data_IF_930497307808
#
_entry.id   IF_930497307808
#
_cell.length_a   1.000
_cell.length_b   1.000
_cell.length_c   1.000
_cell.angle_alpha   90.00
_cell.angle_beta   90.00
_cell.angle_gamma   90.00
#
_symmetry.space_group_name_H-M   'P 1'
#
loop_
_entity.id
_entity.type
_entity.pdbx_description
1 polymer ?
#
# COMPACT_ATOMS: atom_id res chain seq x y z
N UNK A 1 32.51 -38.37 -24.19
CA UNK A 1 32.16 -37.19 -24.55
C UNK A 1 30.58 -36.79 -24.49
N UNK A 2 30.57 -36.05 -23.15
CA UNK A 2 29.29 -35.69 -22.32
C UNK A 2 28.23 -34.70 -23.02
N UNK A 3 26.98 -34.69 -23.90
CA UNK A 3 26.26 -33.76 -24.21
C UNK A 3 25.65 -33.25 -23.07
N UNK A 4 25.80 -31.85 -22.80
CA UNK A 4 24.91 -31.05 -21.51
C UNK A 4 24.12 -30.50 -22.05
N UNK A 5 23.29 -31.31 -22.21
CA UNK A 5 21.51 -30.30 -22.66
C UNK A 5 21.31 -29.35 -21.91
N UNK A 6 21.43 -28.14 -22.37
CA UNK A 6 21.10 -27.25 -21.91
C UNK A 6 19.82 -26.95 -21.52
N UNK A 7 19.36 -26.58 -19.70
CA UNK A 7 18.05 -26.86 -18.98
C UNK A 7 17.74 -25.36 -19.53
N UNK A 8 16.55 -25.29 -20.39
CA UNK A 8 15.78 -23.89 -20.76
C UNK A 8 15.32 -23.52 -19.18
N UNK A 9 15.62 -23.13 -18.06
CA UNK A 9 14.65 -22.59 -17.38
C UNK A 9 13.28 -21.77 -17.80
N UNK A 10 12.22 -22.18 -17.47
CA UNK A 10 11.02 -21.33 -18.46
C UNK A 10 11.08 -20.80 -16.46
N UNK A 11 10.96 -19.09 -16.99
CA UNK A 11 10.85 -17.80 -16.28
C UNK A 11 8.88 -18.59 -16.30
N UNK A 12 8.26 -18.52 -14.82
CA UNK A 12 6.73 -18.60 -14.61
C UNK A 12 6.70 -16.57 -14.34
N UNK A 13 5.88 -16.37 -15.17
CA UNK A 13 5.27 -14.83 -14.91
C UNK A 13 4.10 -14.85 -13.83
N UNK A 14 4.22 -14.11 -12.87
CA UNK A 14 2.89 -14.23 -11.99
C UNK A 14 1.86 -12.59 -12.07
N UNK A 15 1.09 -12.58 -12.54
CA UNK A 15 0.27 -11.43 -12.84
C UNK A 15 -0.29 -11.65 -11.57
N UNK A 16 -0.72 -10.26 -11.12
CA UNK A 16 -1.60 -9.87 -10.10
C UNK A 16 -2.44 -8.75 -10.53
N UNK A 17 -3.39 -8.26 -10.53
CA UNK A 17 -5.13 -7.85 -10.95
C UNK A 17 -5.22 -6.99 -9.22
N UNK A 18 -5.32 -5.56 -9.06
CA UNK A 18 -5.45 -5.06 -7.98
C UNK A 18 -6.57 -3.79 -8.80
N UNK A 19 -7.79 -4.09 -8.49
CA UNK A 19 -9.12 -3.16 -8.56
C UNK A 19 -9.01 -2.75 -7.15
N UNK A 20 -9.88 -1.36 -7.83
CA UNK A 20 -9.96 -0.08 -7.47
C UNK A 20 -9.30 0.28 -5.94
N UNK A 21 -7.84 0.47 -6.70
CA UNK A 21 -6.83 0.87 -5.84
C UNK A 21 -7.05 2.15 -5.59
N UNK A 22 -7.10 3.35 -4.04
CA UNK A 22 -7.17 4.22 -3.76
C UNK A 22 -6.51 5.41 -4.57
N UNK A 23 -6.46 5.88 -5.19
CA UNK A 23 -6.39 7.21 -5.92
C UNK A 23 -5.80 6.53 -7.19
N UNK A 24 -6.27 5.25 -7.84
CA UNK A 24 -6.03 4.25 -8.64
C UNK A 24 -4.22 4.22 -9.03
N UNK A 25 -3.89 4.24 -10.38
CA UNK A 25 -2.37 3.99 -10.76
C UNK A 25 -1.63 4.87 -10.05
N UNK A 26 -1.99 5.85 -9.57
CA UNK A 26 -1.17 7.30 -9.16
C UNK A 26 -0.82 6.53 -7.68
N UNK A 27 -1.80 6.61 -7.00
CA UNK A 27 -1.50 5.85 -5.52
C UNK A 27 -0.91 4.82 -5.60
N UNK A 28 -0.77 3.72 -6.51
CA UNK A 28 0.02 2.61 -6.31
C UNK A 28 1.60 2.96 -6.50
N UNK A 29 1.82 4.02 -7.18
CA UNK A 29 2.78 4.59 -7.58
C UNK A 29 3.50 4.81 -6.63
N UNK A 30 2.81 5.87 -5.86
CA UNK A 30 3.27 6.41 -4.51
C UNK A 30 3.87 5.53 -3.71
N UNK A 31 2.97 4.78 -3.03
CA UNK A 31 3.38 3.30 -2.48
C UNK A 31 3.98 2.25 -3.09
N UNK A 32 4.95 1.90 -3.74
CA UNK A 32 5.22 1.66 -4.44
C UNK A 32 6.82 1.97 -4.36
N UNK A 33 6.93 3.15 -4.57
CA UNK A 33 8.10 4.09 -4.81
C UNK A 33 8.40 4.36 -3.56
N UNK A 34 7.82 4.39 -2.10
CA UNK A 34 7.73 4.60 -0.62
C UNK A 34 8.48 2.72 -0.66
N UNK A 35 7.87 1.62 -1.17
CA UNK A 35 8.44 0.28 -0.77
C UNK A 35 9.71 -0.26 -1.19
N UNK A 36 10.29 0.53 -2.44
CA UNK A 36 11.03 0.11 -3.13
C UNK A 36 12.23 1.16 -2.92
N UNK A 37 12.37 2.04 -2.60
CA UNK A 37 13.03 2.93 -2.13
C UNK A 37 13.13 3.82 -0.76
N UNK A 38 13.66 2.63 -0.10
CA UNK A 38 13.75 1.94 1.60
C UNK A 38 12.91 3.24 2.18
N UNK A 39 11.80 3.28 1.98
CA UNK A 39 11.05 4.09 2.73
C UNK A 39 11.22 5.63 2.86
N UNK A 40 11.50 5.84 1.69
CA UNK A 40 11.57 7.50 1.35
C UNK A 40 11.20 8.00 0.39
N UNK A 41 9.86 8.71 0.98
CA UNK A 41 8.98 9.85 0.09
C UNK A 41 8.99 10.92 0.92
N UNK A 42 8.93 12.09 0.26
CA UNK A 42 8.30 13.51 0.83
C UNK A 42 6.53 13.41 0.88
N UNK A 43 6.54 13.37 2.18
CA UNK A 43 5.16 13.32 2.67
C UNK A 43 5.12 14.51 2.87
N UNK A 44 3.68 14.97 2.31
CA UNK A 44 3.35 16.09 2.32
C UNK A 44 1.48 16.21 1.83
N UNK A 45 0.85 17.74 2.80
CA UNK A 45 -0.30 17.80 2.67
C UNK A 45 -1.43 17.05 1.37
N UNK A 46 -0.67 17.63 -0.12
CA UNK A 46 -1.27 16.90 -1.42
C UNK A 46 -0.99 15.55 -1.14
N UNK A 47 -0.27 14.63 -0.73
CA UNK A 47 -0.54 13.15 -0.90
C UNK A 47 -0.18 12.44 0.28
N UNK A 48 -0.55 12.92 1.41
CA UNK A 48 -0.78 12.59 2.67
C UNK A 48 -1.77 11.67 2.81
N UNK A 49 -3.03 12.09 2.32
CA UNK A 49 -4.11 11.70 2.35
C UNK A 49 -4.33 10.08 1.59
N UNK A 50 -3.63 10.29 0.03
CA UNK A 50 -3.54 9.04 -0.41
C UNK A 50 -2.94 7.88 -0.35
N UNK A 51 -1.68 8.27 0.45
CA UNK A 51 -0.67 7.32 1.26
C UNK A 51 -1.04 6.62 2.13
N UNK A 52 -1.93 7.55 2.68
CA UNK A 52 -2.25 6.73 4.45
C UNK A 52 -3.60 6.06 3.67
N UNK A 53 -4.25 6.10 2.82
CA UNK A 53 -5.71 5.45 2.17
C UNK A 53 -4.98 4.42 1.64
N UNK A 54 -3.62 4.07 0.69
CA UNK A 54 -3.45 3.01 0.00
C UNK A 54 -2.29 2.06 1.07
N UNK A 55 -2.06 2.85 1.89
CA UNK A 55 -0.93 1.94 2.78
C UNK A 55 -1.97 0.96 3.71
N UNK A 56 -3.42 1.75 3.92
CA UNK A 56 -4.21 0.87 4.46
C UNK A 56 -4.91 -0.16 3.72
N UNK A 57 -5.34 0.11 2.33
CA UNK A 57 -5.60 -0.85 1.52
C UNK A 57 -4.92 -2.18 0.99
N UNK A 58 -3.54 -1.74 1.36
CA UNK A 58 -2.48 -3.08 0.89
C UNK A 58 -2.03 -3.46 2.84
N UNK A 59 -3.03 -3.16 3.26
CA UNK A 59 -2.16 -4.01 4.75
C UNK A 59 -0.76 -4.08 5.36
N UNK A 60 -0.35 -2.66 5.19
CA UNK A 60 1.20 -2.24 5.05
C UNK A 60 1.45 -2.35 6.78
N UNK A 61 1.35 -3.64 6.91
CA UNK A 61 1.54 -3.88 8.43
C UNK A 61 3.41 -3.96 8.80
N UNK A 62 3.69 -3.39 10.15
CA UNK A 62 4.68 -3.34 10.74
C UNK A 62 5.10 -4.48 11.06
N UNK A 63 5.26 -5.34 10.18
CA UNK A 63 6.05 -6.84 10.43
C UNK A 63 7.64 -6.23 10.29
N UNK A 64 7.98 -5.79 11.37
CA UNK A 64 9.29 -5.46 11.92
C UNK A 64 10.38 -7.05 11.57
N UNK A 65 11.01 -7.52 10.57
CA UNK A 65 11.68 -8.96 10.72
C UNK A 65 13.04 -8.26 11.31
N UNK A 66 12.77 -8.84 12.21
CA UNK A 66 14.08 -8.59 13.40
C UNK A 66 15.22 -9.52 13.24
N UNK A 67 15.81 -9.45 11.57
CA UNK A 67 16.99 -10.04 10.98
C UNK A 67 17.68 -9.11 10.47
N UNK A 68 16.96 -8.05 10.05
CA UNK A 68 17.86 -7.11 8.83
C UNK A 68 17.62 -5.42 9.57
N UNK A 69 19.04 -5.01 9.96
CA UNK A 69 19.49 -3.31 10.02
C UNK A 69 18.90 -2.63 8.87
N UNK A 70 17.88 -3.04 8.01
CA UNK A 70 17.12 -2.30 6.98
C UNK A 70 15.43 -2.19 7.30
N UNK A 71 14.84 -2.85 8.72
CA UNK A 71 14.05 -2.63 9.62
C UNK A 71 13.47 -1.43 9.57
N UNK A 72 14.09 -0.41 9.71
CA UNK A 72 13.63 0.81 10.40
C UNK A 72 12.77 1.33 9.00
N UNK A 73 12.55 0.95 8.03
CA UNK A 73 11.90 1.75 6.73
C UNK A 73 10.75 1.15 5.92
N UNK A 74 10.17 0.86 6.76
CA UNK A 74 8.25 0.12 6.82
C UNK A 74 7.63 0.68 7.35
N UNK A 75 7.56 1.50 7.72
CA UNK A 75 6.19 1.92 8.86
C UNK A 75 5.56 3.47 7.96
N UNK A 76 5.68 3.44 6.59
CA UNK A 76 4.44 4.36 5.68
C UNK A 76 3.23 4.61 6.78
N UNK A 77 2.31 4.28 7.31
CA UNK A 77 0.63 4.30 7.71
C UNK A 77 1.77 5.21 9.17
N UNK A 78 2.31 4.96 9.99
CA UNK A 78 2.89 5.50 10.93
C UNK A 78 3.93 6.74 10.31
N UNK A 79 4.09 6.74 9.15
CA UNK A 79 4.62 8.37 8.97
C UNK A 79 3.20 9.35 8.55
N UNK A 80 2.26 8.74 8.08
CA UNK A 80 1.66 9.08 7.58
C UNK A 80 0.41 9.98 8.81
N UNK A 81 0.73 8.84 9.80
CA UNK A 81 -0.26 9.41 10.37
C UNK A 81 0.33 10.61 11.71
N UNK A 82 1.40 10.82 11.79
CA UNK A 82 2.29 12.14 12.31
C UNK A 82 1.79 12.91 11.71
N UNK A 83 1.99 12.71 10.27
CA UNK A 83 1.68 14.25 9.34
C UNK A 83 0.08 14.86 9.61
N UNK A 84 -0.70 13.56 9.60
CA UNK A 84 -2.09 14.08 9.89
C UNK A 84 -2.18 14.34 10.96
N UNK A 85 -1.76 13.91 12.42
CA UNK A 85 -1.89 14.66 13.73
C UNK A 85 -1.61 15.99 13.61
N UNK A 86 -0.65 16.38 13.26
CA UNK A 86 0.04 17.73 13.16
C UNK A 86 -1.14 18.87 12.15
N UNK A 87 -1.94 18.26 11.57
CA UNK A 87 -2.87 18.76 10.91
C UNK A 87 -3.26 20.41 11.26
N UNK A 88 -3.52 20.68 12.75
CA UNK A 88 -3.76 21.22 13.51
C UNK A 88 -2.72 22.68 13.37
N UNK A 89 -1.34 22.52 13.03
CA UNK A 89 -0.42 23.71 12.20
C UNK A 89 -0.21 23.80 11.26
N UNK A 90 -1.27 22.94 9.97
CA UNK A 90 -1.40 23.40 9.00
C UNK A 90 -2.13 24.74 8.32
N UNK A 91 -1.36 25.51 7.03
CA UNK A 91 -2.33 26.44 6.37
C UNK A 91 -4.02 26.06 6.20
N UNK A 92 -4.67 26.69 5.69
CA UNK A 92 -6.36 26.34 5.77
C UNK A 92 -5.97 25.75 4.35
N UNK A 93 -5.08 26.43 3.42
CA UNK A 93 -4.82 25.88 2.05
C UNK A 93 -4.32 24.08 2.15
N UNK A 94 -3.59 24.08 2.91
CA UNK A 94 -3.01 22.81 3.02
C UNK A 94 -4.12 21.50 3.48
N UNK A 95 -4.48 21.97 4.43
CA UNK A 95 -5.46 21.23 5.38
C UNK A 95 -6.70 21.19 3.31
N UNK A 96 -7.41 22.29 3.07
CA UNK A 96 -8.11 21.87 2.26
C UNK A 96 -7.43 21.34 0.80
N UNK A 97 -5.99 21.17 0.63
CA UNK A 97 -5.73 19.92 -0.37
C UNK A 97 -5.53 18.64 -0.08
N UNK A 98 -5.16 18.82 1.63
CA UNK A 98 -5.03 17.77 1.92
C UNK A 98 -6.62 16.49 1.37
N UNK A 99 -7.76 17.21 2.30
CA UNK A 99 -9.33 17.08 1.85
C UNK A 99 -9.49 16.88 0.56
N UNK A 100 -9.31 17.78 -0.42
CA UNK A 100 -9.23 17.30 -1.77
C UNK A 100 -9.10 15.95 -2.60
N UNK A 101 -7.69 15.76 -2.03
CA UNK A 101 -7.39 14.64 -1.87
C UNK A 101 -7.91 13.19 -1.72
N UNK A 102 -8.77 13.71 -0.23
CA UNK A 102 -8.99 12.53 0.07
C UNK A 102 -10.45 11.87 -0.56
N UNK A 103 -11.49 13.29 -0.95
CA UNK A 103 -12.61 13.47 -1.69
C UNK A 103 -12.25 12.05 -2.61
N UNK A 104 -11.05 12.44 -3.41
CA UNK A 104 -10.75 11.59 -4.97
C UNK A 104 -10.32 10.36 -4.63
N UNK A 105 -10.28 10.05 -3.90
CA UNK A 105 -9.66 8.62 -2.93
C UNK A 105 -11.21 7.59 -2.42
N UNK A 106 -12.17 8.52 -2.22
CA UNK A 106 -13.54 7.82 -1.92
C UNK A 106 -14.12 7.85 -2.47
N UNK A 107 -13.78 7.85 -4.10
CA UNK A 107 -15.49 7.72 -5.37
C UNK A 107 -15.01 5.86 -5.72
N UNK A 108 -14.33 5.32 -4.97
CA UNK A 108 -13.83 3.87 -5.35
C UNK A 108 -14.68 2.81 -4.79
N UNK A 109 -14.79 3.56 -2.85
CA UNK A 109 -16.20 2.52 -2.09
C UNK A 109 -17.81 2.38 -3.31
N UNK A 110 -17.49 1.66 -4.32
CA UNK A 110 -18.79 1.00 -4.66
C UNK A 110 -18.66 0.20 -3.64
N UNK A 111 -20.03 -0.20 -3.14
CA UNK A 111 -20.64 -1.55 -2.25
C UNK A 111 -19.99 -2.82 -3.15
N UNK A 112 -18.91 -3.82 -2.14
CA UNK A 112 -18.40 -5.05 -2.66
C UNK A 112 -19.34 -5.91 -3.87
N UNK A 113 -19.03 -5.62 -5.10
CA UNK A 113 -19.85 -6.20 -6.35
C UNK A 113 -19.74 -7.61 -6.21
N UNK A 114 -19.06 -8.53 -4.98
CA UNK A 114 -19.10 -9.48 -4.76
C UNK A 114 -19.27 -9.58 -3.36
N UNK A 115 -19.95 -10.49 -2.72
CA UNK A 115 -20.13 -10.86 -1.31
C UNK A 115 -19.37 -12.24 -0.76
N UNK A 116 -19.19 -12.80 -1.81
CA UNK A 116 -17.92 -13.81 -1.85
C UNK A 116 -16.56 -13.48 -1.16
N UNK A 117 -16.19 -12.65 -1.49
CA UNK A 117 -14.71 -11.97 -1.67
C UNK A 117 -14.36 -12.14 0.14
N UNK A 118 -15.36 -11.20 0.89
CA UNK A 118 -15.72 -11.38 2.42
C UNK A 118 -15.88 -12.69 2.73
N UNK A 119 -16.32 -13.80 2.58
CA UNK A 119 -16.14 -14.47 3.22
C UNK A 119 -15.25 -15.58 3.18
N UNK A 120 -14.21 -15.30 1.87
CA UNK A 120 -12.90 -15.65 2.36
C UNK A 120 -11.81 -15.46 3.14
N UNK A 121 -12.01 -13.95 3.27
CA UNK A 121 -11.05 -13.47 4.56
C UNK A 121 -11.47 -14.08 5.91
N UNK A 122 -13.11 -14.44 5.92
CA UNK A 122 -13.53 -14.68 7.38
C UNK A 122 -12.87 -16.05 7.66
N UNK A 123 -12.77 -16.84 6.41
CA UNK A 123 -12.43 -18.34 6.54
C UNK A 123 -11.45 -18.57 7.18
N UNK A 124 -10.42 -17.94 6.32
CA UNK A 124 -8.91 -17.69 6.00
C UNK A 124 -8.48 -17.03 7.94
N UNK A 125 -9.41 -16.80 9.14
CA UNK A 125 -9.25 -16.39 10.43
C UNK A 125 -9.40 -17.52 10.95
N UNK A 126 -10.45 -18.71 10.88
CA UNK A 126 -11.11 -19.75 11.20
C UNK A 126 -10.49 -21.18 10.86
N UNK A 127 -9.43 -21.50 11.85
CA UNK A 127 -8.79 -22.83 11.97
C UNK A 127 -7.62 -23.66 12.01
N UNK A 128 -7.00 -23.63 12.71
CA UNK A 128 -5.86 -24.67 13.40
C UNK A 128 -4.60 -24.00 14.08
N UNK A 129 -5.16 -23.97 15.84
CA UNK A 129 -5.09 -25.07 16.60
C UNK A 129 -5.53 -24.42 18.07
#
# INVERSE_FOLDING_TARGET
MIKQGKKKTQMRYSEIEIDDFPGGPNGFELVSRFCYNNGRITIISSNVSLLHCSAIFLEITEKVSTYNLLAQTCNLLQQTEIVLEGLFYWSWNDILMCLKNCSDSLHLQKPPQNPLRQVRQARLGGSMI
#
